data_IF_072662374794
#
_entry.id   IF_072662374794
#
_cell.length_a   1.000
_cell.length_b   1.000
_cell.length_c   1.000
_cell.angle_alpha   90.00
_cell.angle_beta   90.00
_cell.angle_gamma   90.00
#
_symmetry.space_group_name_H-M   'P 1'
#
loop_
_entity.id
_entity.type
_entity.pdbx_description
1 polymer ?
#
# COMPACT_ATOMS: atom_id res chain seq x y z
N UNK A 1 6.30 11.00 -18.76
CA UNK A 1 6.61 9.94 -18.87
C UNK A 1 6.26 8.49 -18.28
N UNK A 2 5.74 7.62 -19.29
CA UNK A 2 4.62 6.49 -18.81
C UNK A 2 5.66 5.37 -18.47
N UNK A 3 5.94 5.45 -17.21
CA UNK A 3 6.30 4.55 -16.51
C UNK A 3 5.04 3.77 -16.20
N UNK A 4 4.63 2.68 -17.09
CA UNK A 4 3.37 2.00 -16.70
C UNK A 4 3.72 1.31 -15.34
N UNK A 5 2.17 1.49 -14.72
CA UNK A 5 2.43 0.69 -13.37
C UNK A 5 2.07 -0.59 -13.24
N UNK A 6 3.00 -1.62 -13.92
CA UNK A 6 3.54 -2.65 -13.94
C UNK A 6 3.69 -3.72 -13.05
N UNK A 7 4.24 -2.78 -11.60
CA UNK A 7 4.97 -3.22 -10.66
C UNK A 7 3.20 -3.28 -9.99
N UNK A 8 2.65 -2.39 -9.95
CA UNK A 8 0.69 -2.45 -8.68
C UNK A 8 0.42 -4.07 -9.59
N UNK A 9 0.17 -4.51 -11.12
CA UNK A 9 -0.35 -5.19 -11.62
C UNK A 9 0.82 -6.61 -11.28
N UNK A 10 1.60 -6.56 -10.83
CA UNK A 10 2.59 -7.82 -9.86
C UNK A 10 2.07 -8.29 -9.11
N UNK A 11 1.77 -7.64 -8.00
CA UNK A 11 1.26 -7.44 -6.58
C UNK A 11 -0.32 -7.61 -6.25
N UNK A 12 -0.94 -7.57 -7.74
CA UNK A 12 -2.08 -7.88 -7.44
C UNK A 12 -2.41 -9.55 -8.10
N UNK A 13 -1.60 -9.87 -8.10
CA UNK A 13 -1.45 -11.69 -8.45
C UNK A 13 -1.36 -12.13 -7.11
N UNK A 14 -1.22 -11.25 -5.85
CA UNK A 14 -1.56 -11.65 -4.77
C UNK A 14 -2.34 -11.67 -3.89
N UNK A 15 -2.20 -12.44 -2.69
CA UNK A 15 -3.96 -11.88 -1.64
C UNK A 15 -3.35 -10.41 -1.23
N UNK A 16 -4.46 -9.87 -0.93
CA UNK A 16 -4.40 -8.55 0.24
C UNK A 16 -3.91 -8.70 1.38
N UNK A 17 -3.34 -10.04 1.93
CA UNK A 17 -3.09 -10.38 2.99
C UNK A 17 -1.88 -10.56 2.96
N UNK A 18 -1.33 -11.35 1.95
CA UNK A 18 0.07 -11.43 1.51
C UNK A 18 1.01 -9.76 2.00
N UNK A 19 0.56 -9.34 0.78
CA UNK A 19 0.49 -7.90 0.92
C UNK A 19 0.58 -7.41 1.78
N UNK A 20 -0.49 -7.33 2.59
CA UNK A 20 -0.44 -6.38 3.68
C UNK A 20 1.10 -6.11 4.52
N UNK A 21 1.25 -5.02 4.63
CA UNK A 21 2.64 -4.59 5.36
C UNK A 21 2.30 -5.18 6.73
N UNK A 22 3.29 -5.96 7.63
CA UNK A 22 3.61 -5.66 8.65
C UNK A 22 3.93 -4.42 9.52
N UNK A 23 3.30 -4.05 10.44
CA UNK A 23 3.02 -2.99 11.40
C UNK A 23 3.09 -3.14 12.96
N UNK A 24 3.43 -4.46 13.21
CA UNK A 24 3.73 -4.51 14.63
C UNK A 24 4.33 -4.27 15.70
N UNK A 25 5.32 -3.15 14.56
CA UNK A 25 6.43 -2.38 15.69
C UNK A 25 5.98 -1.03 15.14
N UNK A 26 5.35 -0.38 14.47
CA UNK A 26 4.76 1.01 14.23
C UNK A 26 3.78 1.79 14.90
N UNK A 27 4.62 3.38 15.12
CA UNK A 27 3.70 3.48 16.32
C UNK A 27 4.06 5.16 15.34
N UNK A 28 3.29 5.02 14.29
CA UNK A 28 3.08 6.34 12.94
C UNK A 28 1.10 6.76 13.09
N UNK A 29 1.00 7.60 12.59
CA UNK A 29 -0.26 8.05 12.14
C UNK A 29 -1.08 6.78 11.06
N UNK A 30 -0.26 7.10 10.09
CA UNK A 30 -0.89 5.82 9.14
C UNK A 30 -0.99 4.12 10.03
N UNK A 31 -0.14 3.66 10.62
CA UNK A 31 -0.02 2.16 11.08
C UNK A 31 -1.40 2.43 11.99
N UNK A 32 -1.72 3.29 12.86
CA UNK A 32 -2.92 3.30 13.47
C UNK A 32 -4.22 3.24 13.01
N UNK A 33 -4.10 4.01 10.92
CA UNK A 33 -5.54 3.98 10.49
C UNK A 33 -5.62 2.79 9.39
N UNK A 34 -4.76 1.85 9.23
CA UNK A 34 -4.25 1.23 7.86
C UNK A 34 -5.30 -0.36 8.31
N UNK A 35 -6.11 -0.52 7.99
CA UNK A 35 -7.13 -2.04 8.44
C UNK A 35 -6.80 -3.37 7.22
N UNK A 36 -6.38 -4.33 7.43
CA UNK A 36 -6.51 -5.20 6.32
C UNK A 36 -7.96 -5.11 5.14
N UNK A 37 -9.20 -4.66 5.40
CA UNK A 37 -10.19 -4.50 5.20
C UNK A 37 -10.19 -3.15 4.55
N UNK A 38 -9.49 -1.94 4.74
CA UNK A 38 -9.00 -0.77 4.25
C UNK A 38 -8.17 -0.63 2.78
N UNK A 39 -6.90 -1.75 3.27
CA UNK A 39 -6.15 -1.94 2.18
C UNK A 39 -6.37 -2.56 1.15
N UNK A 40 -7.29 -4.02 1.45
CA UNK A 40 -8.38 -4.64 1.02
C UNK A 40 -8.76 -3.96 0.02
N UNK A 41 -8.87 -2.83 0.04
CA UNK A 41 -10.64 -1.98 -0.48
C UNK A 41 -9.30 -1.17 -1.41
N UNK A 42 -8.46 -0.61 -1.01
CA UNK A 42 -7.94 0.36 -1.69
C UNK A 42 -6.58 -0.07 -2.73
N UNK A 43 -6.38 -1.16 -2.38
CA UNK A 43 -4.49 -1.23 -3.27
C UNK A 43 -4.80 -1.60 -4.68
N UNK A 44 -6.15 -1.71 -5.01
CA UNK A 44 -6.05 -1.54 -6.49
C UNK A 44 -6.09 -0.62 -7.48
N UNK A 45 -7.09 0.84 -6.27
CA UNK A 45 -6.99 1.86 -6.91
C UNK A 45 -5.82 2.74 -7.10
N UNK A 46 -5.92 3.44 -8.25
CA UNK A 46 -4.58 4.31 -8.72
C UNK A 46 -5.27 5.45 -9.01
N UNK A 47 -4.56 6.95 -8.97
CA UNK A 47 -5.08 8.14 -9.41
C UNK A 47 -4.68 8.27 -10.86
N UNK A 48 -5.31 8.73 -12.03
CA UNK A 48 -5.13 9.29 -13.36
C UNK A 48 -3.58 9.53 -13.47
N UNK A 49 -2.17 9.90 -12.72
CA UNK A 49 -1.17 9.94 -12.50
C UNK A 49 -0.40 8.37 -12.18
N UNK A 50 -1.03 7.70 -11.82
CA UNK A 50 -0.47 5.93 -11.62
C UNK A 50 -0.10 5.85 -10.01
N UNK A 51 -0.15 6.95 -9.14
CA UNK A 51 -0.27 6.83 -8.07
C UNK A 51 -0.93 5.79 -7.01
N UNK A 52 -0.36 4.95 -6.06
CA UNK A 52 -1.11 3.93 -5.62
C UNK A 52 -1.42 3.96 -4.52
N UNK A 53 -2.18 3.14 -3.29
CA UNK A 53 -2.14 3.03 -1.71
C UNK A 53 -0.54 2.77 -1.31
N UNK A 54 -0.16 2.02 -2.28
CA UNK A 54 1.27 1.43 -1.31
C UNK A 54 2.41 2.87 -1.52
N UNK A 55 2.03 3.65 -2.59
CA UNK A 55 2.97 4.93 -2.85
C UNK A 55 2.93 6.05 -1.78
N UNK A 56 1.30 5.34 -1.14
CA UNK A 56 0.92 6.48 -0.07
C UNK A 56 1.50 6.29 1.21
N UNK A 57 1.84 5.17 1.36
CA UNK A 57 1.90 4.26 2.65
C UNK A 57 3.94 3.99 2.95
N UNK A 58 4.23 3.96 1.69
CA UNK A 58 5.27 3.60 1.76
C UNK A 58 6.47 4.14 3.03
N UNK A 59 5.93 5.57 3.40
CA UNK A 59 7.01 6.17 3.98
C UNK A 59 6.84 5.95 5.82
N UNK A 60 5.45 5.55 5.81
CA UNK A 60 5.10 4.83 7.08
C UNK A 60 5.42 3.62 7.02
N UNK A 61 5.73 2.90 6.52
CA UNK A 61 6.23 1.21 6.25
C UNK A 61 7.74 1.05 6.52
N UNK A 62 8.48 2.20 6.05
CA UNK A 62 9.96 2.40 6.35
C UNK A 62 10.61 2.64 7.49
N UNK A 63 9.41 3.84 7.95
CA UNK A 63 9.75 4.70 8.81
C UNK A 63 8.46 4.06 10.32
N UNK A 64 9.25 3.35 11.53
CA UNK A 64 7.86 3.05 12.19
C UNK A 64 7.28 4.10 13.17
N UNK A 65 8.08 4.73 13.41
CA UNK A 65 7.62 6.08 14.55
C UNK A 65 8.95 6.33 15.28
#
# INVERSE_FOLDING_TARGET
>A
MPFSNTHNKHKLKFSSEEEFPDLSQHNNHMAKVLTPALYQRLREKETPSGFTLDDVIQTGVDNPG
#
